data_IF_882008642373
#
_entry.id   IF_882008642373
#
_cell.length_a   1.000
_cell.length_b   1.000
_cell.length_c   1.000
_cell.angle_alpha   90.00
_cell.angle_beta   90.00
_cell.angle_gamma   90.00
#
_symmetry.space_group_name_H-M   'P 1'
#
loop_
_entity.id
_entity.type
_entity.pdbx_description
1 polymer ?
#
# COMPACT_ATOMS: atom_id res chain seq x y z
N UNK A 1 19.50 14.46 -21.50
CA UNK A 1 18.10 14.32 -20.48
C UNK A 1 17.26 13.61 -20.93
N UNK A 2 16.84 13.84 -22.46
CA UNK A 2 15.26 13.13 -23.06
C UNK A 2 15.84 11.65 -23.54
N UNK A 3 17.07 11.12 -23.85
CA UNK A 3 17.28 9.48 -24.21
C UNK A 3 17.01 8.71 -22.94
N UNK A 4 16.74 8.91 -21.47
CA UNK A 4 16.18 8.12 -20.66
C UNK A 4 14.96 7.75 -20.64
N UNK A 5 14.07 8.77 -20.94
CA UNK A 5 12.31 8.17 -21.28
C UNK A 5 12.40 7.40 -22.50
N UNK A 6 13.14 6.92 -23.36
CA UNK A 6 13.35 5.54 -24.28
C UNK A 6 13.69 4.27 -24.17
N UNK A 7 14.24 4.62 -22.09
CA UNK A 7 15.01 2.69 -21.88
C UNK A 7 13.26 2.18 -21.12
N UNK A 8 13.32 0.99 -22.01
CA UNK A 8 11.77 0.09 -21.15
C UNK A 8 11.92 0.12 -20.16
N UNK A 9 12.80 0.06 -19.37
CA UNK A 9 12.71 0.19 -18.01
C UNK A 9 12.08 1.21 -16.97
N UNK A 10 12.63 2.40 -17.72
CA UNK A 10 12.05 3.66 -17.19
C UNK A 10 10.96 4.14 -17.32
N UNK A 11 9.92 3.22 -18.75
CA UNK A 11 8.67 3.47 -19.29
C UNK A 11 8.11 2.66 -17.99
N UNK A 12 8.90 0.96 -17.85
CA UNK A 12 8.05 0.34 -17.45
C UNK A 12 8.02 0.85 -15.65
N UNK A 13 8.94 1.58 -14.83
CA UNK A 13 9.13 2.44 -14.18
C UNK A 13 7.83 3.62 -14.26
N UNK A 14 7.53 3.95 -14.62
CA UNK A 14 6.59 5.39 -14.90
C UNK A 14 5.35 4.69 -14.62
N UNK A 15 5.26 3.57 -15.41
CA UNK A 15 3.68 2.74 -15.82
C UNK A 15 3.51 2.70 -14.13
N UNK A 16 4.55 2.06 -13.57
CA UNK A 16 4.61 1.24 -12.34
C UNK A 16 4.28 2.32 -11.18
N UNK A 17 4.56 3.69 -11.41
CA UNK A 17 4.18 4.18 -10.32
C UNK A 17 3.00 5.65 -10.66
N UNK A 18 2.52 5.43 -11.71
CA UNK A 18 0.84 5.80 -12.00
C UNK A 18 -0.07 4.82 -11.66
N UNK A 19 0.26 3.06 -11.64
CA UNK A 19 -0.71 1.91 -11.79
C UNK A 19 -0.84 1.91 -9.93
N UNK A 20 0.45 2.21 -9.29
CA UNK A 20 0.59 2.11 -7.81
C UNK A 20 0.23 3.53 -6.90
N UNK A 21 -0.02 4.19 -7.61
CA UNK A 21 -0.46 5.63 -7.07
C UNK A 21 -1.96 5.59 -7.28
N UNK A 22 -2.49 5.10 -8.35
CA UNK A 22 -4.00 4.90 -8.66
C UNK A 22 -4.70 3.92 -7.58
N UNK A 23 -4.06 2.34 -7.82
CA UNK A 23 -4.24 1.64 -6.64
C UNK A 23 -4.13 1.75 -5.32
N UNK A 24 -3.13 2.84 -4.95
CA UNK A 24 -2.95 2.97 -3.22
C UNK A 24 -3.87 4.51 -3.31
N UNK A 25 -3.96 5.26 -4.00
CA UNK A 25 -5.25 6.60 -3.42
C UNK A 25 -6.58 5.80 -3.56
N UNK A 26 -7.13 4.47 -4.11
CA UNK A 26 -8.37 4.21 -3.63
C UNK A 26 -8.34 3.13 -2.74
N UNK A 27 -7.32 2.43 -2.32
CA UNK A 27 -7.42 1.72 -0.89
C UNK A 27 -7.16 2.42 0.28
N UNK A 28 -5.65 3.41 -0.58
CA UNK A 28 -5.35 4.21 1.02
C UNK A 28 -6.17 4.88 1.46
N UNK A 29 -7.30 5.87 1.11
CA UNK A 29 -8.21 6.47 1.46
C UNK A 29 -9.03 5.86 2.43
N UNK A 30 -9.70 4.29 1.97
CA UNK A 30 -10.31 3.87 2.83
C UNK A 30 -9.65 3.68 3.68
N UNK A 31 -8.81 3.49 3.61
CA UNK A 31 -7.69 2.58 4.80
C UNK A 31 -7.41 3.54 5.79
N UNK A 32 -7.17 4.93 5.49
CA UNK A 32 -6.77 6.76 6.23
C UNK A 32 -8.12 6.67 6.74
N UNK A 33 -8.97 6.91 5.71
CA UNK A 33 -10.67 7.20 6.77
C UNK A 33 -10.78 6.44 7.55
N UNK A 34 -10.62 4.74 8.07
CA UNK A 34 -11.00 3.89 8.74
C UNK A 34 -9.98 3.90 10.06
N UNK A 35 -8.96 4.92 9.85
CA UNK A 35 -7.61 4.40 10.73
C UNK A 35 -7.26 3.03 10.80
N UNK A 36 -7.24 2.62 9.80
CA UNK A 36 -6.75 1.10 9.17
C UNK A 36 -5.15 0.71 8.63
N UNK A 37 -4.35 2.29 9.30
CA UNK A 37 -2.81 2.44 8.26
C UNK A 37 -1.83 1.32 9.05
N UNK A 38 -2.22 1.32 10.22
CA UNK A 38 -1.27 -0.07 11.52
C UNK A 38 -1.67 -1.47 10.71
N UNK A 39 -2.75 -1.31 10.40
CA UNK A 39 -3.28 -3.02 9.96
C UNK A 39 -2.70 -2.81 8.49
N UNK A 40 -3.12 -2.58 7.85
CA UNK A 40 -2.09 -2.54 6.65
C UNK A 40 -0.62 -2.37 6.45
N UNK A 41 -0.15 -1.91 7.29
CA UNK A 41 1.17 -2.19 7.82
C UNK A 41 1.92 -3.34 8.36
N UNK A 42 0.40 -3.91 8.95
CA UNK A 42 0.87 -5.40 9.94
C UNK A 42 0.75 -6.26 8.77
N UNK A 43 -0.07 -6.74 7.70
CA UNK A 43 -0.44 -7.19 6.59
C UNK A 43 0.67 -7.31 5.75
N UNK A 44 1.45 -5.57 5.62
CA UNK A 44 2.64 -5.91 4.20
C UNK A 44 3.81 -6.50 5.23
N UNK A 45 4.61 -5.99 6.30
CA UNK A 45 5.53 -7.13 7.11
C UNK A 45 5.04 -8.25 7.40
N UNK A 46 4.03 -8.79 7.75
CA UNK A 46 3.26 -10.23 7.65
C UNK A 46 3.82 -11.04 6.57
N UNK A 47 3.67 -10.48 5.18
CA UNK A 47 4.07 -11.05 3.77
C UNK A 47 4.63 -11.91 3.66
N UNK A 48 5.97 -11.00 4.37
CA UNK A 48 7.49 -11.80 4.78
C UNK A 48 7.19 -12.86 4.93
N UNK A 49 6.57 -13.81 5.67
CA UNK A 49 6.21 -14.55 5.79
C UNK A 49 5.88 -16.11 4.64
N UNK A 50 5.01 -15.54 4.07
CA UNK A 50 4.77 -16.01 2.56
C UNK A 50 5.67 -15.83 1.77
N UNK A 51 6.61 -14.91 1.35
CA UNK A 51 8.14 -14.89 0.90
C UNK A 51 8.85 -15.69 1.17
N UNK A 52 9.35 -16.06 2.56
CA UNK A 52 10.16 -16.96 2.81
C UNK A 52 9.81 -18.96 2.68
N UNK A 53 8.23 -18.58 2.95
CA UNK A 53 8.25 -19.76 2.04
C UNK A 53 7.80 -20.44 0.99
N UNK A 54 7.81 -19.38 0.06
CA UNK A 54 7.86 -19.25 -1.31
C UNK A 54 9.11 -19.89 -1.57
N UNK A 55 10.20 -19.18 -1.67
CA UNK A 55 11.81 -19.53 -1.23
C UNK A 55 12.04 -20.57 -0.99
N UNK A 56 11.50 -21.06 0.52
CA UNK A 56 12.02 -22.40 0.86
C UNK A 56 11.30 -24.10 -0.14
N UNK A 57 9.95 -23.39 -0.20
CA UNK A 57 9.52 -24.67 -1.22
C UNK A 57 9.63 -24.38 -2.52
N UNK A 58 10.19 -23.74 -2.90
CA UNK A 58 10.97 -23.73 -4.85
C UNK A 58 9.46 -23.01 -5.61
N UNK A 59 8.23 -22.48 -4.74
CA UNK A 59 7.05 -21.62 -5.55
C UNK A 59 7.35 -20.31 -5.33
N UNK A 60 6.48 -19.58 -6.16
CA UNK A 60 6.95 -17.91 -6.57
C UNK A 60 6.71 -17.34 -5.11
N UNK A 61 7.46 -16.55 -4.74
CA UNK A 61 7.27 -15.94 -3.26
C UNK A 61 6.04 -14.97 -3.04
N UNK A 62 5.80 -14.22 -4.50
CA UNK A 62 5.08 -13.27 -4.76
C UNK A 62 3.45 -14.03 -4.56
N UNK A 63 3.43 -15.24 -5.12
CA UNK A 63 2.08 -16.32 -4.99
C UNK A 63 2.10 -16.70 -3.01
N UNK A 64 3.17 -16.74 -2.74
CA UNK A 64 3.26 -17.28 -1.28
C UNK A 64 2.95 -15.72 -0.57
N UNK A 65 3.41 -14.61 -0.86
CA UNK A 65 3.08 -13.12 -0.15
C UNK A 65 1.73 -12.83 -0.01
N UNK A 66 1.20 -12.81 -1.35
CA UNK A 66 -0.44 -12.98 -1.43
C UNK A 66 -1.13 -13.72 -0.30
N UNK A 67 -1.06 -14.93 -0.49
CA UNK A 67 -1.64 -16.04 0.49
C UNK A 67 -1.22 -15.23 1.99
N UNK A 68 -0.36 -15.20 2.60
CA UNK A 68 0.05 -14.77 3.66
C UNK A 68 -0.45 -13.64 4.23
N UNK A 69 -0.43 -12.34 2.74
CA UNK A 69 -1.19 -11.20 3.45
C UNK A 69 -2.60 -11.17 3.82
N UNK A 70 -2.97 -11.97 2.81
CA UNK A 70 -4.64 -12.50 3.05
C UNK A 70 -4.85 -12.63 4.08
N UNK A 71 -4.36 -13.80 4.68
CA UNK A 71 -4.73 -14.86 5.94
C UNK A 71 -4.34 -13.66 6.90
N UNK A 72 -3.17 -13.10 6.82
CA UNK A 72 -2.74 -12.10 7.52
C UNK A 72 -4.23 -11.11 8.27
N UNK A 73 -4.37 -10.63 6.98
CA UNK A 73 -5.42 -9.25 7.24
C UNK A 73 -6.85 -10.29 7.70
N UNK A 74 -7.45 -11.66 7.18
CA UNK A 74 -8.55 -12.42 7.70
C UNK A 74 -8.20 -12.48 9.49
N UNK A 75 -6.99 -12.99 9.53
CA UNK A 75 -6.24 -13.00 10.84
C UNK A 75 -6.49 -12.06 11.66
N UNK A 76 -6.08 -11.01 11.38
CA UNK A 76 -6.52 -9.41 11.99
C UNK A 76 -7.64 -9.41 12.61
N UNK A 77 -8.51 -9.79 11.84
CA UNK A 77 -10.11 -9.72 11.68
C UNK A 77 -10.72 -10.24 12.54
N UNK A 78 -10.62 -12.13 12.58
CA UNK A 78 -10.70 -12.94 13.35
C UNK A 78 -10.18 -12.39 14.85
N UNK A 79 -8.93 -12.10 15.21
CA UNK A 79 -8.62 -12.40 16.33
C UNK A 79 -9.15 -10.70 17.32
N UNK A 80 -9.56 -10.11 16.33
CA UNK A 80 -9.95 -8.94 16.96
C UNK A 80 -11.39 -9.01 17.35
N UNK A 81 -12.22 -9.88 16.74
CA UNK A 81 -13.78 -9.92 16.53
C UNK A 81 -14.42 -10.87 17.25
N UNK A 82 -13.36 -11.92 17.74
CA UNK A 82 -13.70 -13.31 18.00
C UNK A 82 -13.00 -13.97 19.12
N UNK A 83 -11.70 -13.21 19.00
CA UNK A 83 -10.44 -13.77 20.75
C UNK A 83 -10.79 -12.66 21.17
N UNK A 84 -11.68 -11.32 21.27
CA UNK A 84 -11.69 -10.33 22.11
C UNK A 84 -10.49 -9.88 22.84
N UNK A 85 -9.42 -10.10 21.53
CA UNK A 85 -7.98 -9.47 21.84
C UNK A 85 -8.29 -7.97 21.07
N UNK A 86 -7.79 -6.95 22.00
CA UNK A 86 -7.56 -5.86 21.29
C UNK A 86 -7.02 -5.59 19.91
N UNK A 87 -7.04 -4.87 19.13
CA UNK A 87 -6.80 -4.87 17.87
C UNK A 87 -5.57 -4.51 17.04
N UNK A 88 -4.99 -2.95 18.35
CA UNK A 88 -3.05 -3.11 18.30
C UNK A 88 -2.71 -4.57 18.31
N UNK A 89 -2.66 -5.11 19.28
CA UNK A 89 -2.56 -6.53 19.98
C UNK A 89 -2.45 -7.74 18.76
N UNK A 90 -3.44 -7.64 17.76
CA UNK A 90 -4.02 -8.54 17.06
C UNK A 90 -3.02 -8.20 15.92
N UNK A 91 -2.81 -6.93 15.45
CA UNK A 91 -2.03 -6.80 14.46
C UNK A 91 -0.35 -7.01 14.59
N UNK A 92 -0.06 -6.66 16.34
CA UNK A 92 1.36 -7.06 16.46
C UNK A 92 2.05 -8.52 16.39
N UNK A 93 0.62 -9.58 16.98
CA UNK A 93 1.00 -10.97 16.48
C UNK A 93 1.49 -11.26 15.96
N UNK A 94 0.11 -10.52 14.62
CA UNK A 94 0.35 -11.19 13.36
C UNK A 94 1.71 -10.76 12.36
N UNK A 95 1.95 -9.69 12.90
CA UNK A 95 3.29 -8.77 12.39
C UNK A 95 4.42 -9.58 12.90
N UNK A 96 4.58 -9.93 13.80
CA UNK A 96 5.96 -10.09 14.57
C UNK A 96 5.73 -11.72 14.49
N UNK A 97 5.01 -12.91 14.08
CA UNK A 97 4.59 -13.41 13.64
C UNK A 97 4.79 -14.54 12.16
N UNK A 98 4.14 -13.42 11.21
CA UNK A 98 4.85 -13.74 9.95
C UNK A 98 6.43 -13.28 9.57
N UNK A 99 7.21 -11.64 10.12
CA UNK A 99 8.14 -12.10 9.88
C UNK A 99 8.83 -12.68 10.31
N UNK A 100 8.56 -13.63 11.44
CA UNK A 100 9.91 -14.39 12.39
C UNK A 100 9.33 -15.48 11.25
N UNK A 101 8.41 -16.14 10.72
CA UNK A 101 8.11 -17.32 9.85
C UNK A 101 9.00 -17.00 8.53
N UNK A 102 8.96 -15.91 7.49
CA UNK A 102 9.67 -15.43 6.66
C UNK A 102 11.07 -15.58 7.16
N UNK A 103 11.80 -15.24 8.32
CA UNK A 103 13.22 -15.20 8.37
C UNK A 103 13.37 -16.35 8.44
N UNK A 104 12.83 -17.05 9.32
CA UNK A 104 12.95 -18.72 9.45
C UNK A 104 13.15 -19.92 7.90
N UNK A 105 12.28 -18.99 7.55
CA UNK A 105 12.06 -20.40 5.95
C UNK A 105 12.69 -19.72 4.88
N UNK A 106 13.35 -18.29 5.25
CA UNK A 106 14.55 -17.65 4.35
C UNK A 106 15.57 -18.70 4.58
N UNK A 107 15.92 -18.50 6.06
CA UNK A 107 17.13 -19.08 6.34
C UNK A 107 17.61 -20.31 6.14
N UNK A 108 16.29 -21.36 6.03
CA UNK A 108 16.50 -22.42 5.69
C UNK A 108 16.30 -23.04 4.23
N UNK A 109 16.50 -21.90 3.80
CA UNK A 109 15.78 -22.19 2.04
C UNK A 109 17.51 -22.66 1.29
N UNK A 110 17.53 -23.76 0.55
CA UNK A 110 18.70 -23.60 0.04
C UNK A 110 19.29 -22.88 -0.89
N UNK A 111 20.51 -22.80 -0.83
CA UNK A 111 20.90 -20.99 -1.40
C UNK A 111 20.48 -20.03 -0.76
N UNK A 112 21.47 -19.07 -1.21
CA UNK A 112 21.90 -17.80 0.14
C UNK A 112 20.73 -16.88 -0.43
N UNK A 113 19.72 -16.39 0.52
CA UNK A 113 18.80 -15.19 -0.25
C UNK A 113 18.85 -14.02 -0.22
N UNK A 114 20.01 -13.60 -0.81
CA UNK A 114 20.49 -12.33 -1.04
C UNK A 114 19.65 -10.77 -1.11
N UNK A 115 17.98 -11.37 -1.64
CA UNK A 115 17.00 -10.57 -2.15
C UNK A 115 16.13 -10.26 -0.86
N UNK A 116 15.90 -10.41 0.28
CA UNK A 116 15.54 -10.33 1.21
C UNK A 116 15.63 -8.40 1.79
N UNK A 117 16.62 -7.83 1.38
CA UNK A 117 16.49 -6.36 1.57
C UNK A 117 15.54 -5.93 0.16
N UNK A 118 15.93 -6.51 -0.72
CA UNK A 118 14.98 -5.69 -2.06
C UNK A 118 13.12 -6.45 -1.73
N UNK A 119 12.66 -6.95 -1.53
CA UNK A 119 11.32 -6.99 -0.78
C UNK A 119 10.77 -5.53 -0.09
N UNK A 120 12.12 -5.44 1.03
CA UNK A 120 12.03 -4.32 1.86
C UNK A 120 11.72 -3.08 1.34
N UNK A 121 12.44 -2.61 0.48
CA UNK A 121 12.99 -1.68 -0.01
C UNK A 121 12.56 -1.34 -1.83
N UNK A 122 12.56 -2.37 -2.45
CA UNK A 122 11.91 -2.49 -3.60
C UNK A 122 12.77 -2.23 -4.33
N UNK A 123 12.62 -2.91 -5.87
CA UNK A 123 13.61 -2.00 -7.03
C UNK A 123 12.60 -1.47 -8.06
N UNK A 124 12.05 -0.04 -8.07
CA UNK A 124 11.36 -0.15 -9.16
C UNK A 124 11.89 -0.30 -10.87
N UNK A 125 12.98 -0.36 -10.63
CA UNK A 125 13.68 -0.63 -12.20
C UNK A 125 14.16 -2.25 -12.26
N UNK A 126 13.76 -3.13 -11.37
CA UNK A 126 13.38 -4.47 -11.99
C UNK A 126 12.20 -4.59 -12.63
N UNK A 127 11.18 -3.99 -12.43
CA UNK A 127 9.74 -4.30 -13.10
C UNK A 127 9.57 -4.49 -14.32
N UNK A 128 9.12 -6.07 -14.29
CA UNK A 128 8.56 -6.89 -15.78
C UNK A 128 7.22 -6.22 -16.02
N UNK A 129 7.38 -6.85 -17.28
CA UNK A 129 5.64 -6.43 -17.89
C UNK A 129 4.84 -7.32 -17.35
N UNK A 130 5.08 -8.80 -16.93
CA UNK A 130 4.17 -9.49 -16.02
C UNK A 130 3.60 -8.65 -15.46
N UNK A 131 4.45 -8.30 -14.34
CA UNK A 131 3.57 -6.98 -12.86
C UNK A 131 3.37 -6.21 -13.41
N UNK A 132 3.22 -5.35 -14.57
CA UNK A 132 2.12 -4.35 -15.07
C UNK A 132 1.46 -4.85 -15.52
N UNK A 133 1.12 -6.07 -16.25
CA UNK A 133 -0.44 -6.07 -16.41
C UNK A 133 -1.03 -6.79 -14.58
N UNK A 134 -0.41 -7.90 -14.59
CA UNK A 134 -0.80 -8.12 -13.31
C UNK A 134 -1.58 -6.64 -11.84
N UNK A 135 -1.10 -5.94 -12.23
CA UNK A 135 -0.96 -4.35 -11.70
C UNK A 135 -1.89 -4.01 -12.10
N UNK A 136 -2.36 -3.66 -13.72
CA UNK A 136 -3.39 -3.04 -14.50
C UNK A 136 -4.66 -3.30 -14.03
N UNK A 137 -4.62 -5.12 -14.11
CA UNK A 137 -5.89 -5.81 -13.71
C UNK A 137 -6.37 -5.81 -12.35
N UNK A 138 -5.48 -5.81 -11.34
CA UNK A 138 -6.03 -5.67 -10.19
C UNK A 138 -5.99 -3.92 -9.82
N UNK A 139 -5.80 -2.77 -10.21
CA UNK A 139 -5.98 -1.43 -10.38
C UNK A 139 -7.62 -1.37 -11.23
N UNK A 140 -7.83 -2.19 -12.31
CA UNK A 140 -9.24 -2.07 -12.56
C UNK A 140 -10.26 -2.94 -12.10
N UNK A 141 -9.69 -3.95 -11.27
CA UNK A 141 -10.90 -4.69 -10.62
C UNK A 141 -11.44 -3.99 -9.53
N UNK A 142 -10.00 -2.96 -8.88
CA UNK A 142 -10.48 -2.26 -7.91
C UNK A 142 -11.03 -0.54 -7.94
N UNK A 143 -11.16 -0.32 -9.39
CA UNK A 143 -11.45 1.13 -9.62
C UNK A 143 -13.00 0.84 -10.03
N UNK A 144 -13.27 -0.31 -10.87
CA UNK A 144 -14.77 -0.88 -10.78
C UNK A 144 -15.27 -1.56 -9.45
N UNK A 145 -14.89 -1.82 -8.34
CA UNK A 145 -15.35 -1.93 -7.47
C UNK A 145 -15.67 -0.72 -6.77
N UNK A 146 -14.98 0.45 -6.74
CA UNK A 146 -15.05 1.73 -5.91
C UNK A 146 -16.13 2.16 -7.06
N UNK A 147 -15.92 2.24 -8.23
CA UNK A 147 -16.87 2.97 -8.76
C UNK A 147 -18.30 2.55 -8.54
N UNK A 148 -18.60 1.09 -8.65
CA UNK A 148 -19.99 0.39 -8.44
C UNK A 148 -20.35 0.53 -7.28
N UNK A 149 -19.60 0.31 -6.30
CA UNK A 149 -19.91 0.33 -5.05
C UNK A 149 -19.76 1.43 -4.42
N UNK A 150 -19.49 2.52 -4.92
CA UNK A 150 -18.97 3.94 -3.99
C UNK A 150 -19.81 4.48 -2.51
N UNK A 151 -21.10 4.50 -3.18
CA UNK A 151 -22.04 4.52 -1.53
C UNK A 151 -21.69 3.90 -0.68
N UNK A 152 -21.83 2.84 -0.91
CA UNK A 152 -21.55 1.56 0.36
C UNK A 152 -20.12 2.17 0.98
N UNK A 153 -18.84 2.07 -0.10
CA UNK A 153 -17.84 2.03 0.45
C UNK A 153 -17.78 3.50 1.31
N UNK A 154 -18.31 4.32 1.09
CA UNK A 154 -18.16 5.99 1.60
C UNK A 154 -18.83 5.69 2.94
N UNK A 155 -20.02 5.10 2.53
CA UNK A 155 -20.79 4.66 4.20
C UNK A 155 -20.17 4.06 5.33
N UNK A 156 -19.55 2.73 4.74
CA UNK A 156 -18.63 2.30 5.31
C UNK A 156 -17.47 3.03 6.13
N UNK A 157 -17.36 3.47 5.24
CA UNK A 157 -15.51 4.03 5.59
C UNK A 157 -15.76 5.41 6.65
N UNK A 158 -16.94 5.88 6.79
CA UNK A 158 -17.26 6.83 7.92
C UNK A 158 -17.95 6.57 9.11
N UNK A 159 -18.95 5.25 8.70
CA UNK A 159 -19.48 5.15 9.75
C UNK A 159 -20.33 3.28 10.27
N UNK A 160 -20.07 2.82 10.53
CA UNK A 160 -20.22 1.13 10.56
C UNK A 160 -21.43 0.91 10.72
N UNK A 161 -22.08 1.71 11.82
CA UNK A 161 -23.00 1.37 12.54
C UNK A 161 -24.19 1.89 11.73
N UNK A 162 -24.27 3.13 10.96
CA UNK A 162 -25.18 3.79 9.97
C UNK A 162 -25.26 2.75 8.83
N UNK A 163 -24.39 1.90 8.41
CA UNK A 163 -24.07 1.42 6.90
C UNK A 163 -25.02 0.05 7.33
N UNK A 164 -24.97 -0.04 8.63
CA UNK A 164 -25.82 -1.57 9.35
C UNK A 164 -26.98 -1.33 8.67
N UNK A 165 -27.60 -0.29 9.39
CA UNK A 165 -28.87 0.48 9.40
C UNK A 165 -29.49 0.44 7.88
N UNK A 166 -28.95 1.06 7.16
CA UNK A 166 -28.97 1.16 5.29
C UNK A 166 -29.33 -0.60 5.00
N UNK A 167 -28.91 -1.27 5.21
CA UNK A 167 -29.16 -2.60 5.11
C UNK A 167 -27.81 -3.27 4.50
N UNK A 168 -26.64 -2.35 4.42
CA UNK A 168 -25.33 -2.65 3.28
C UNK A 168 -24.73 -3.99 4.02
N UNK A 169 -24.46 -5.08 3.60
CA UNK A 169 -23.37 -6.03 3.69
C UNK A 169 -22.04 -5.73 4.61
N UNK A 170 -22.37 -5.00 5.61
CA UNK A 170 -20.87 -4.26 5.98
C UNK A 170 -19.69 -5.56 6.19
N UNK A 171 -20.10 -6.67 7.08
CA UNK A 171 -19.06 -7.84 7.09
C UNK A 171 -18.25 -8.55 5.38
N UNK A 172 -19.13 -8.73 4.75
CA UNK A 172 -18.74 -9.19 3.13
C UNK A 172 -18.22 -7.75 2.74
N UNK A 173 -18.54 -6.36 3.10
CA UNK A 173 -17.73 -5.02 2.35
C UNK A 173 -16.39 -5.07 2.92
N UNK A 174 -16.49 -5.70 4.35
CA UNK A 174 -15.16 -5.14 5.17
C UNK A 174 -14.31 -6.00 4.95
N UNK A 175 -14.75 -7.73 4.58
CA UNK A 175 -13.91 -8.59 3.62
C UNK A 175 -12.96 -8.71 3.11
N UNK A 176 -14.05 -7.90 1.78
CA UNK A 176 -13.45 -7.52 0.42
C UNK A 176 -12.57 -7.04 0.74
N UNK A 177 -12.83 -5.41 1.04
CA UNK A 177 -11.74 -4.39 1.37
C UNK A 177 -10.32 -4.65 2.39
N UNK A 178 -10.45 -5.80 2.74
CA UNK A 178 -9.10 -6.38 3.28
C UNK A 178 -8.53 -7.11 2.49
N UNK A 179 -9.29 -7.87 1.78
CA UNK A 179 -8.63 -8.50 0.92
C UNK A 179 -8.06 -7.65 -0.65
N UNK A 180 -8.91 -6.66 -0.91
CA UNK A 180 -8.31 -5.85 -1.98
C UNK A 180 -6.89 -4.86 -1.57
N UNK A 181 -6.73 -4.70 0.03
CA UNK A 181 -5.67 -4.10 0.72
C UNK A 181 -4.68 -4.75 0.49
N UNK A 182 -4.92 -5.95 0.68
CA UNK A 182 -3.56 -6.91 0.95
C UNK A 182 -3.33 -7.64 -0.66
N UNK A 183 -4.15 -7.67 -1.52
CA UNK A 183 -3.99 -7.66 -2.75
C UNK A 183 -2.65 -6.31 -3.35
N UNK A 184 -3.47 -5.29 -2.70
CA UNK A 184 -3.01 -3.88 -3.10
C UNK A 184 -0.85 -4.07 -2.66
N UNK A 185 -1.11 -4.31 -1.82
CA UNK A 185 0.05 -4.88 -0.81
C UNK A 185 0.97 -5.37 -1.43
N UNK A 186 0.59 -6.66 -2.01
CA UNK A 186 1.37 -7.33 -2.69
C UNK A 186 1.84 -7.38 -3.87
N UNK A 187 0.71 -6.65 -4.37
CA UNK A 187 0.76 -6.00 -5.97
C UNK A 187 2.00 -5.03 -6.00
N UNK A 188 1.97 -3.73 -5.25
CA UNK A 188 3.02 -2.97 -4.92
C UNK A 188 4.50 -3.58 -4.34
N UNK A 189 4.53 -4.47 -3.53
CA UNK A 189 5.61 -5.02 -2.65
C UNK A 189 6.15 -5.01 -3.84
N UNK A 190 6.51 -5.65 -4.80
CA UNK A 190 8.01 -5.66 -5.85
C UNK A 190 8.35 -4.91 -6.04
N UNK A 191 7.54 -4.01 -6.91
CA UNK A 191 8.05 -2.63 -7.54
C UNK A 191 8.42 -1.80 -6.76
N UNK A 192 8.07 -1.38 -5.48
CA UNK A 192 8.16 -0.39 -4.17
C UNK A 192 8.71 -1.26 -2.77
N UNK A 193 8.20 -2.10 -2.78
CA UNK A 193 8.51 -2.70 -1.46
C UNK A 193 7.77 -2.59 -0.31
N UNK A 194 8.00 -3.27 0.90
CA UNK A 194 7.30 -3.00 1.89
C UNK A 194 7.04 -1.34 2.87
N UNK A 195 8.28 -1.08 2.95
CA UNK A 195 7.94 0.27 3.69
C UNK A 195 7.76 1.30 2.72
N UNK A 196 7.56 1.43 1.36
CA UNK A 196 7.34 2.29 0.74
C UNK A 196 5.48 2.11 0.19
N UNK A 197 5.26 0.62 0.37
CA UNK A 197 3.49 0.28 0.23
C UNK A 197 3.18 1.23 1.31
N UNK A 198 3.62 1.13 2.62
CA UNK A 198 2.73 1.46 3.69
C UNK A 198 2.87 3.28 3.62
N UNK A 199 3.91 3.76 2.71
CA UNK A 199 4.09 5.31 2.85
C UNK A 199 3.11 5.40 1.86
N UNK A 200 2.77 4.58 0.47
CA UNK A 200 1.94 5.09 -0.58
C UNK A 200 0.29 4.77 -0.22
N UNK A 201 0.28 4.18 0.64
CA UNK A 201 -1.02 3.79 1.47
C UNK A 201 -1.66 4.75 2.29
N UNK A 202 -0.84 5.85 2.86
CA UNK A 202 -0.54 6.50 3.81
C UNK A 202 -0.51 8.23 3.91
N UNK A 203 0.88 8.54 3.38
CA UNK A 203 1.26 9.84 3.23
C UNK A 203 0.17 11.01 2.02
N UNK A 204 -0.09 10.35 0.77
CA UNK A 204 -0.51 11.25 -0.22
C UNK A 204 -2.17 11.48 0.47
N UNK A 205 -2.34 10.40 0.98
CA UNK A 205 -4.11 10.50 1.43
C UNK A 205 -3.88 11.50 2.94
N UNK A 206 -2.87 11.60 3.60
CA UNK A 206 -3.26 12.55 5.01
C UNK A 206 -2.93 13.93 4.44
N UNK A 207 -1.72 13.98 2.95
CA UNK A 207 -1.65 15.08 2.24
C UNK A 207 -3.07 15.53 1.91
N UNK A 208 -3.33 15.11 0.88
CA UNK A 208 -5.41 15.40 0.51
C UNK A 208 -5.57 15.85 1.23
N UNK A 209 -5.99 14.83 2.47
CA UNK A 209 -7.28 15.42 3.45
C UNK A 209 -6.57 16.78 4.05
N UNK A 210 -5.46 17.35 4.17
CA UNK A 210 -5.59 18.49 4.47
C UNK A 210 -6.14 19.94 3.47
N UNK A 211 -6.39 19.70 2.22
CA UNK A 211 -7.11 20.15 1.30
C UNK A 211 -8.26 20.10 1.23
N UNK A 212 -8.77 18.57 1.21
CA UNK A 212 -9.93 17.82 0.71
C UNK A 212 -11.00 17.54 1.87
N UNK A 213 -12.41 18.08 1.20
CA UNK A 213 -13.44 17.77 2.26
C UNK A 213 -14.19 16.42 1.70
N UNK A 214 -14.22 15.86 0.96
CA UNK A 214 -14.89 14.44 0.48
C UNK A 214 -14.44 13.30 -0.19
N UNK A 215 -14.80 12.29 0.16
CA UNK A 215 -13.89 11.19 -0.08
C UNK A 215 -12.97 10.96 -1.29
N UNK A 216 -14.13 11.07 -2.85
CA UNK A 216 -14.07 11.21 -4.17
C UNK A 216 -13.07 12.41 -4.22
N UNK A 217 -12.77 13.40 -3.89
CA UNK A 217 -12.04 14.77 -3.52
C UNK A 217 -10.45 13.75 -3.21
N UNK A 218 -10.71 13.39 -1.99
CA UNK A 218 -9.52 13.14 -1.66
C UNK A 218 -8.46 11.63 -2.02
N UNK A 219 -9.51 10.98 -2.93
CA UNK A 219 -9.16 10.16 -3.83
C UNK A 219 -8.08 10.86 -5.18
N UNK A 220 -8.49 11.40 -5.67
CA UNK A 220 -8.21 12.35 -6.83
C UNK A 220 -6.65 12.89 -6.36
N UNK A 221 -6.75 13.72 -5.29
CA UNK A 221 -5.97 14.22 -4.85
C UNK A 221 -4.81 13.20 -4.55
N UNK A 222 -4.98 12.21 -3.76
CA UNK A 222 -3.78 11.45 -3.58
C UNK A 222 -3.22 10.75 -4.50
N UNK A 223 -4.54 10.46 -5.67
CA UNK A 223 -3.78 9.77 -7.10
C UNK A 223 -2.57 10.96 -7.81
N UNK A 224 -2.75 12.25 -7.28
CA UNK A 224 -2.05 13.19 -7.92
C UNK A 224 -0.55 13.24 -7.08
N UNK A 225 -0.69 13.68 -5.86
CA UNK A 225 0.47 13.56 -4.90
C UNK A 225 1.19 12.57 -4.52
N UNK A 226 0.57 11.22 -4.65
CA UNK A 226 0.93 10.25 -5.19
C UNK A 226 1.87 10.32 -6.19
N UNK A 227 1.59 10.08 -7.42
CA UNK A 227 2.14 10.07 -8.57
C UNK A 227 3.04 11.43 -8.89
N UNK A 228 3.37 12.04 -7.83
CA UNK A 228 4.14 13.55 -7.90
C UNK A 228 5.81 12.70 -6.85
N UNK A 229 5.32 12.43 -5.84
CA UNK A 229 5.76 11.39 -5.22
C UNK A 229 6.65 10.65 -5.45
N UNK A 230 6.01 9.78 -6.44
CA UNK A 230 7.07 8.91 -7.24
C UNK A 230 7.94 9.58 -8.26
N UNK A 231 7.61 10.37 -9.07
CA UNK A 231 7.78 10.96 -10.21
C UNK A 231 9.50 11.97 -8.98
N UNK A 232 9.09 12.73 -8.04
CA UNK A 232 10.00 13.39 -7.31
C UNK A 232 10.79 12.29 -6.87
N UNK A 233 10.53 11.27 -5.94
CA UNK A 233 11.47 10.31 -5.57
C UNK A 233 12.93 9.56 -6.58
N UNK A 234 11.76 9.17 -7.41
CA UNK A 234 12.89 8.30 -9.12
C UNK A 234 13.83 9.96 -9.63
N UNK A 235 13.52 10.54 -9.33
CA UNK A 235 14.62 12.09 -9.93
C UNK A 235 15.93 12.41 -8.29
N UNK A 236 15.26 12.03 -7.32
CA UNK A 236 16.12 12.34 -5.98
C UNK A 236 17.20 10.99 -6.01
N UNK A 237 16.63 9.86 -6.41
CA UNK A 237 17.16 8.53 -6.11
C UNK A 237 17.88 8.77 -7.46
N UNK A 238 17.85 8.93 -8.96
CA UNK A 238 18.49 9.09 -9.70
C UNK A 238 19.94 9.96 -9.35
N UNK A 239 19.63 11.09 -9.55
CA UNK A 239 20.38 12.43 -8.75
C UNK A 239 21.79 11.85 -7.86
N UNK A 240 21.42 11.29 -6.83
CA UNK A 240 22.02 11.16 -5.14
C UNK A 240 22.45 9.73 -5.85
N UNK A 241 22.29 8.78 -6.65
CA UNK A 241 22.55 7.57 -6.44
C UNK A 241 21.92 6.96 -5.05
N UNK A 242 20.71 6.85 -5.24
CA UNK A 242 20.34 6.18 -3.21
C UNK A 242 19.24 4.96 -4.08
N UNK A 243 18.76 3.95 -3.12
CA UNK A 243 17.71 3.55 -2.96
C UNK A 243 16.09 4.39 -3.74
N UNK A 244 15.66 3.83 -4.48
CA UNK A 244 14.53 4.71 -4.83
C UNK A 244 13.23 4.79 -4.21
N UNK A 245 12.92 3.32 -3.09
CA UNK A 245 11.98 3.38 -2.48
C UNK A 245 12.51 4.25 -1.11
N UNK A 246 13.64 4.39 -0.55
CA UNK A 246 13.72 5.11 0.29
C UNK A 246 13.48 7.32 0.16
N UNK A 247 14.08 7.56 -1.21
CA UNK A 247 13.87 8.74 -1.71
C UNK A 247 12.43 8.96 -1.96
N UNK A 248 11.45 8.39 -2.58
CA UNK A 248 10.17 8.55 -2.92
C UNK A 248 9.47 8.82 -1.07
N UNK A 249 10.09 8.09 0.08
CA UNK A 249 9.38 7.50 1.34
C UNK A 249 9.66 9.85 1.83
N UNK A 250 11.19 9.73 1.88
CA UNK A 250 11.63 10.96 2.39
C UNK A 250 10.93 12.07 1.75
N UNK A 251 11.01 12.28 0.06
CA UNK A 251 10.18 13.19 -0.52
C UNK A 251 9.16 13.14 -0.56
N UNK A 252 8.15 12.42 -0.29
CA UNK A 252 6.78 12.18 0.30
C UNK A 252 6.47 12.75 1.81
N UNK A 253 7.40 12.95 2.70
CA UNK A 253 7.27 13.06 4.02
C UNK A 253 7.59 14.64 4.03
N UNK A 254 8.37 15.01 3.54
CA UNK A 254 9.09 16.64 3.32
C UNK A 254 7.76 17.10 2.63
N UNK A 255 7.01 16.98 1.70
CA UNK A 255 5.73 17.53 0.53
C UNK A 255 4.91 17.66 1.77
N UNK A 256 4.62 16.38 2.64
CA UNK A 256 3.55 16.76 3.44
C UNK A 256 3.75 17.89 4.73
N UNK A 257 4.79 18.16 4.97
CA UNK A 257 5.47 18.89 6.16
C UNK A 257 5.15 20.70 5.37
N UNK A 258 5.72 20.51 3.93
CA UNK A 258 5.79 21.87 3.04
C UNK A 258 4.40 22.22 2.90
N UNK A 259 3.29 21.23 2.69
CA UNK A 259 2.28 21.76 2.24
C UNK A 259 1.35 21.94 3.75
N UNK A 260 1.75 21.24 4.97
CA UNK A 260 1.05 21.62 6.29
C UNK A 260 1.30 22.95 6.56
N UNK A 261 3.13 23.26 6.57
CA UNK A 261 3.30 24.61 6.97
C UNK A 261 2.63 26.40 6.43
N UNK A 262 2.72 25.46 5.21
CA UNK A 262 1.76 26.42 4.33
C UNK A 262 0.36 26.52 4.67
N UNK A 263 0.01 25.71 4.86
CA UNK A 263 -1.79 25.40 5.54
C UNK A 263 -1.85 26.02 6.45
N UNK A 264 -0.90 25.98 7.66
CA UNK A 264 -0.86 26.89 8.88
C UNK A 264 -0.79 28.26 8.83
N UNK A 265 0.34 28.65 7.80
CA UNK A 265 0.73 29.43 7.81
C UNK A 265 -0.61 30.70 7.05
N UNK A 266 -1.12 30.32 5.69
CA UNK A 266 -2.24 31.20 5.33
C UNK A 266 -3.42 31.31 6.46
N UNK A 267 -3.93 30.40 6.90
CA UNK A 267 -4.89 30.38 8.02
C UNK A 267 -4.28 31.01 8.80
N UNK A 268 -3.58 31.77 9.49
CA UNK A 268 -3.00 32.56 10.02
C UNK A 268 -2.88 33.84 9.74
N UNK A 269 -3.08 34.42 8.32
CA UNK A 269 -2.99 35.48 7.70
C UNK A 269 -4.09 35.72 7.20
N UNK A 270 -5.20 35.15 7.52
CA UNK A 270 -6.40 34.94 7.35
C UNK A 270 -7.69 35.19 8.30
N UNK A 271 -7.18 35.12 9.50
CA UNK A 271 -7.82 35.34 10.92
C UNK A 271 -7.46 36.53 11.20
#
# INVERSE_FOLDING_TARGET
MFTIFSYTFFQNALLGALLSSVLCACIGTYVVTRRLVIAGGGMAHASLGGVGMGAYWGFSPIVGAAGFALASGLGIDWLSRKAEVRGDSAIAMIWTLGMSIGILFAYLAPGFMTDLPAYLFGDILSITHKDLVAMGILTAITLIFFFVFERSIITLAYDRDFARTQGIAVRTFETVLTALTALTIVGCLRMVGIVMVISLLSIPQLTAALYTRTFRSMILWSMLIGLVNCLGGLTVSYLLNVPSGAAIIVVSVVLYFLLRTIKVCFKRFSA
#
